data_IF_635559904217
#
_entry.id   IF_635559904217
#
_cell.length_a   1.000
_cell.length_b   1.000
_cell.length_c   1.000
_cell.angle_alpha   90.00
_cell.angle_beta   90.00
_cell.angle_gamma   90.00
#
_symmetry.space_group_name_H-M   'P 1'
#
loop_
_entity.id
_entity.type
_entity.pdbx_description
1 polymer ?
#
# COMPACT_ATOMS: atom_id res chain seq x y z
N UNK A 1 7.72 7.31 15.99
CA UNK A 1 8.96 6.68 15.42
C UNK A 1 9.26 5.46 16.76
N UNK A 2 9.30 5.77 17.95
CA UNK A 2 9.52 5.33 19.04
C UNK A 2 8.81 4.18 19.23
N UNK A 3 8.44 3.31 18.61
CA UNK A 3 8.11 2.12 18.42
C UNK A 3 8.90 1.00 17.80
N UNK A 4 9.80 1.83 16.74
CA UNK A 4 10.98 0.94 16.86
C UNK A 4 12.07 0.34 17.16
N UNK A 5 12.34 1.41 18.46
CA UNK A 5 13.30 1.79 19.83
C UNK A 5 12.87 0.84 20.75
N UNK A 6 11.47 -0.32 20.88
CA UNK A 6 11.38 -0.79 21.64
C UNK A 6 11.71 -2.28 21.75
N UNK A 7 12.30 -3.09 22.98
CA UNK A 7 12.91 -4.78 22.43
C UNK A 7 11.88 -5.54 22.19
N UNK A 8 11.96 -5.99 21.73
CA UNK A 8 11.30 -7.27 20.55
C UNK A 8 9.92 -6.36 19.55
N UNK A 9 10.06 -5.33 19.27
CA UNK A 9 9.14 -5.08 18.69
C UNK A 9 9.59 -5.20 16.89
N UNK A 10 8.99 -6.06 16.01
CA UNK A 10 8.65 -5.93 15.00
C UNK A 10 8.11 -4.97 13.74
N UNK A 11 8.53 -3.94 12.70
CA UNK A 11 7.66 -3.25 12.20
C UNK A 11 7.69 -4.44 10.78
N UNK A 12 6.81 -4.04 10.03
CA UNK A 12 5.98 -4.83 8.59
C UNK A 12 5.90 -3.26 7.93
N UNK A 13 6.23 -2.47 7.15
CA UNK A 13 5.98 -1.68 6.26
C UNK A 13 5.80 -1.89 4.60
N UNK A 14 4.23 -1.67 3.90
CA UNK A 14 4.02 -1.80 3.24
C UNK A 14 3.90 -0.47 2.45
N UNK A 15 5.16 -0.06 0.89
CA UNK A 15 4.54 0.86 0.46
C UNK A 15 3.98 0.43 -1.01
N UNK A 16 3.78 1.92 -1.59
CA UNK A 16 2.85 1.45 -3.27
C UNK A 16 3.62 2.58 -3.85
N UNK A 17 2.95 2.39 -5.13
CA UNK A 17 3.60 3.39 -6.22
C UNK A 17 2.86 4.37 -5.29
N UNK A 18 3.51 5.80 -5.61
CA UNK A 18 2.82 7.01 -5.30
C UNK A 18 1.41 7.75 -6.30
N UNK A 19 1.47 7.50 -7.28
CA UNK A 19 0.48 7.24 -8.72
C UNK A 19 -0.72 6.59 -8.20
N UNK A 20 -0.54 5.57 -8.18
CA UNK A 20 -1.54 4.23 -7.77
C UNK A 20 -2.28 4.94 -5.99
N UNK A 21 -1.51 4.88 -5.39
CA UNK A 21 -1.84 5.22 -4.12
C UNK A 21 -2.66 6.57 -3.81
N UNK A 22 -2.44 7.77 -4.82
CA UNK A 22 -3.31 8.72 -5.06
C UNK A 22 -4.57 8.62 -5.55
N UNK A 23 -4.97 7.42 -6.38
CA UNK A 23 -5.96 7.34 -7.40
C UNK A 23 -6.59 6.12 -6.58
N UNK A 24 -6.35 5.52 -5.88
CA UNK A 24 -6.69 4.92 -4.11
C UNK A 24 -7.26 5.49 -3.49
N UNK A 25 -6.67 6.32 -2.57
CA UNK A 25 -6.65 7.44 -1.84
C UNK A 25 -8.33 8.59 -2.04
N UNK A 26 -7.88 8.30 -3.45
CA UNK A 26 -9.09 9.53 -4.21
C UNK A 26 -10.47 8.49 -4.20
N UNK A 27 -10.43 7.68 -4.42
CA UNK A 27 -11.45 6.82 -4.78
C UNK A 27 -12.14 6.33 -3.27
N UNK A 28 -11.02 6.35 -2.72
CA UNK A 28 -11.53 5.58 -0.71
C UNK A 28 -12.40 7.05 -0.28
N UNK A 29 -11.27 8.04 -0.54
CA UNK A 29 -12.20 9.57 0.25
C UNK A 29 -13.63 9.40 -0.44
N UNK A 30 -14.09 9.72 -1.83
CA UNK A 30 -15.17 10.11 -2.27
C UNK A 30 -16.31 8.68 -1.72
N UNK A 31 -15.79 7.85 -1.60
CA UNK A 31 -16.77 6.39 -1.16
C UNK A 31 -17.09 6.50 0.52
N UNK A 32 -16.43 6.67 0.86
CA UNK A 32 -16.57 6.85 2.59
C UNK A 32 -17.34 8.09 3.21
N UNK A 33 -17.29 8.77 2.35
CA UNK A 33 -18.19 10.65 2.59
C UNK A 33 -19.24 10.32 2.74
N UNK A 34 -20.00 11.31 3.39
CA UNK A 34 -21.59 10.95 3.27
C UNK A 34 -22.02 11.51 2.18
N UNK A 35 -23.05 10.85 1.44
CA UNK A 35 -23.70 11.28 0.08
C UNK A 35 -24.13 13.18 0.37
N UNK A 36 -24.34 13.41 1.43
CA UNK A 36 -24.52 15.56 1.98
C UNK A 36 -23.52 15.89 1.47
N UNK A 37 -21.68 15.41 1.23
CA UNK A 37 -20.40 16.12 0.87
C UNK A 37 -20.28 15.86 -0.57
N UNK A 38 -20.31 16.99 -1.44
CA UNK A 38 -19.80 16.76 -2.77
C UNK A 38 -18.50 16.01 -3.26
N UNK A 39 -18.64 15.46 -4.00
CA UNK A 39 -17.13 14.57 -4.29
C UNK A 39 -15.88 15.41 -4.66
N UNK A 40 -14.83 15.24 -3.91
CA UNK A 40 -13.66 16.08 -4.19
C UNK A 40 -13.16 16.01 -5.76
N UNK A 41 -12.80 16.85 -6.22
CA UNK A 41 -12.51 16.83 -7.95
C UNK A 41 -11.21 16.25 -7.90
N UNK A 42 -10.86 15.45 -9.15
CA UNK A 42 -9.73 14.90 -9.03
C UNK A 42 -8.90 15.81 -9.19
N UNK A 43 -8.58 16.81 -9.96
CA UNK A 43 -7.47 18.03 -10.09
C UNK A 43 -7.29 18.31 -8.79
N UNK A 44 -8.46 18.95 -7.78
CA UNK A 44 -8.33 18.98 -6.53
C UNK A 44 -7.53 18.59 -5.33
N UNK A 45 -7.76 17.25 -5.42
CA UNK A 45 -7.45 16.25 -4.53
C UNK A 45 -5.90 15.68 -5.28
N UNK A 46 -5.41 15.81 -6.58
CA UNK A 46 -4.31 15.96 -6.76
C UNK A 46 -2.82 16.88 -6.64
N UNK A 47 -3.54 17.80 -6.71
CA UNK A 47 -3.01 19.47 -6.09
C UNK A 47 -2.43 19.49 -4.59
N UNK A 48 -3.58 19.08 -3.89
CA UNK A 48 -3.58 18.51 -2.35
C UNK A 48 -2.56 17.56 -2.48
N UNK A 49 -2.16 16.70 -2.51
CA UNK A 49 -2.24 15.68 -2.39
C UNK A 49 -0.02 15.91 -2.86
N UNK A 50 0.30 16.69 -4.14
CA UNK A 50 1.48 17.11 -4.50
C UNK A 50 1.81 17.55 -3.26
N UNK A 51 0.85 18.69 -2.88
CA UNK A 51 1.19 19.70 -2.05
C UNK A 51 1.62 18.69 0.09
N UNK A 52 1.35 17.85 -0.04
CA UNK A 52 1.38 16.33 0.95
C UNK A 52 0.65 16.56 1.99
N UNK A 53 -0.41 17.45 1.37
CA UNK A 53 -1.99 17.66 2.45
C UNK A 53 -2.85 16.71 1.83
N UNK A 54 -2.67 15.14 2.54
CA UNK A 54 -3.51 13.89 2.53
C UNK A 54 -3.68 13.56 4.03
N UNK A 55 -4.55 12.70 4.03
CA UNK A 55 -4.47 12.32 5.36
C UNK A 55 -2.82 11.15 5.44
N UNK A 56 -2.37 11.38 6.78
CA UNK A 56 -1.08 11.01 6.88
C UNK A 56 -0.03 11.44 6.25
N UNK A 57 0.23 12.19 5.73
CA UNK A 57 0.74 13.11 4.91
C UNK A 57 1.83 13.79 5.25
N UNK A 58 3.17 14.48 4.82
CA UNK A 58 2.81 13.86 3.32
C UNK A 58 3.48 13.02 3.31
N UNK A 59 3.43 12.37 1.93
CA UNK A 59 3.10 10.94 1.88
C UNK A 59 5.24 10.30 1.62
N UNK A 60 5.87 11.24 1.02
CA UNK A 60 7.58 11.24 0.88
C UNK A 60 8.29 10.84 2.51
N UNK A 61 7.66 11.82 3.61
CA UNK A 61 8.70 11.83 4.61
C UNK A 61 8.26 10.00 4.77
N UNK A 62 7.10 9.29 5.57
CA UNK A 62 6.68 8.29 6.02
C UNK A 62 7.56 7.27 5.15
N UNK A 63 7.05 7.44 3.50
CA UNK A 63 7.99 6.13 2.80
C UNK A 63 9.50 6.53 3.09
N UNK A 64 10.00 7.33 2.89
CA UNK A 64 11.56 7.39 3.14
C UNK A 64 12.29 7.16 4.74
N UNK A 65 11.27 7.50 5.58
CA UNK A 65 11.68 6.83 7.17
C UNK A 65 11.60 5.57 7.60
N UNK A 66 10.63 4.85 6.88
CA UNK A 66 10.66 3.44 7.10
C UNK A 66 11.86 2.50 5.73
N UNK A 67 12.03 3.41 4.73
CA UNK A 67 13.17 2.94 3.96
C UNK A 67 14.36 2.84 4.71
N UNK A 68 14.79 4.22 4.97
CA UNK A 68 16.21 4.60 5.99
C UNK A 68 15.92 3.29 6.95
N UNK A 69 14.99 2.95 7.82
CA UNK A 69 14.92 2.53 8.64
C UNK A 69 14.73 0.78 8.59
N UNK A 70 14.61 0.17 7.88
CA UNK A 70 14.23 -1.10 7.17
C UNK A 70 16.20 -1.01 6.92
N UNK A 71 16.53 -0.42 5.76
CA UNK A 71 18.00 -0.36 5.76
C UNK A 71 19.12 -0.20 7.01
N UNK A 72 18.69 0.82 7.82
CA UNK A 72 19.58 0.46 9.13
C UNK A 72 19.12 -0.82 10.19
N UNK A 73 18.07 -1.16 10.28
CA UNK A 73 17.72 -2.23 11.06
C UNK A 73 16.96 -3.40 10.61
N UNK A 74 17.53 -4.34 9.01
CA UNK A 74 16.57 -5.26 8.48
C UNK A 74 15.98 -5.88 9.11
N UNK A 75 16.45 -6.37 10.38
CA UNK A 75 16.05 -7.29 11.34
C UNK A 75 14.62 -6.85 12.05
N UNK A 76 14.75 -5.76 12.47
CA UNK A 76 13.03 -4.67 13.18
C UNK A 76 12.20 -3.94 12.26
N UNK A 77 13.07 -3.94 10.62
CA UNK A 77 11.77 -2.99 9.71
C UNK A 77 12.28 -4.09 8.98
N UNK A 78 11.10 -4.69 8.50
CA UNK A 78 10.80 -5.26 6.74
C UNK A 78 9.99 -4.41 5.90
N UNK A 79 10.93 -3.80 4.77
CA UNK A 79 10.27 -2.96 3.78
C UNK A 79 9.45 -3.90 2.74
N UNK A 80 8.41 -3.79 2.20
CA UNK A 80 7.50 -4.55 1.23
C UNK A 80 7.17 -3.34 -0.03
N UNK A 81 7.09 -4.03 -1.00
CA UNK A 81 6.27 -3.12 -2.15
C UNK A 81 5.07 -3.53 -2.55
N UNK A 82 3.73 -3.17 -2.52
CA UNK A 82 2.98 -3.71 -2.71
C UNK A 82 2.83 -4.56 -4.46
N UNK A 83 3.14 -3.72 -5.10
CA UNK A 83 4.03 -3.92 -6.99
C UNK A 83 4.57 -5.86 -6.85
N UNK A 84 5.82 -5.73 -5.88
CA UNK A 84 6.04 -6.79 -5.51
C UNK A 84 5.47 -7.76 -4.71
N UNK A 85 4.47 -7.54 -3.97
CA UNK A 85 3.44 -8.46 -3.74
C UNK A 85 2.92 -9.62 -4.82
N UNK A 86 2.28 -8.37 -5.79
CA UNK A 86 1.18 -8.36 -6.97
C UNK A 86 2.14 -9.05 -8.13
N UNK A 87 3.60 -9.56 -8.31
CA UNK A 87 4.16 -10.36 -9.13
C UNK A 87 4.86 -11.62 -8.67
N UNK A 88 4.90 -11.50 -7.72
CA UNK A 88 5.40 -12.96 -6.56
C UNK A 88 4.93 -12.79 -4.95
N UNK A 89 3.55 -13.10 -4.75
CA UNK A 89 3.02 -13.32 -3.83
C UNK A 89 3.81 -14.08 -2.87
N UNK A 90 3.93 -15.29 -3.36
CA UNK A 90 4.97 -16.44 -2.57
C UNK A 90 6.13 -16.36 -1.86
N UNK A 91 6.99 -15.81 -2.53
CA UNK A 91 8.35 -15.42 -2.40
C UNK A 91 8.31 -14.48 -1.34
N UNK A 92 7.00 -13.21 -0.89
CA UNK A 92 7.17 -12.12 -0.29
C UNK A 92 6.50 -12.37 0.86
N UNK A 93 5.29 -13.81 0.70
CA UNK A 93 4.98 -14.34 2.25
C UNK A 93 6.05 -15.24 2.89
N UNK A 94 7.32 -15.85 2.09
CA UNK A 94 8.41 -16.38 2.86
C UNK A 94 9.39 -15.59 3.18
N UNK A 95 9.22 -14.49 2.66
CA UNK A 95 10.45 -13.11 3.28
C UNK A 95 9.55 -12.63 4.48
N UNK A 96 8.23 -12.49 4.46
CA UNK A 96 7.33 -12.15 5.52
C UNK A 96 7.60 -13.05 7.00
N UNK A 97 7.12 -14.28 6.69
CA UNK A 97 7.02 -15.41 7.73
C UNK A 97 8.37 -15.28 8.19
N UNK A 98 9.87 -15.59 7.72
CA UNK A 98 11.30 -15.47 8.34
C UNK A 98 11.47 -14.10 9.01
N UNK A 99 10.69 -13.22 8.36
CA UNK A 99 11.02 -11.91 9.19
C UNK A 99 10.52 -11.90 10.30
N UNK A 100 8.63 -12.11 10.78
CA UNK A 100 8.16 -12.44 11.89
C UNK A 100 8.65 -13.89 12.53
N UNK A 101 9.84 -14.83 12.13
CA UNK A 101 10.04 -15.65 12.86
C UNK A 101 9.38 -16.92 12.76
N UNK A 102 8.87 -17.43 11.99
CA UNK A 102 7.90 -17.94 11.53
C UNK A 102 8.08 -18.92 10.14
N UNK A 103 9.47 -18.61 9.86
CA UNK A 103 9.54 -19.93 8.21
C UNK A 103 8.60 -20.96 8.15
N UNK A 104 8.65 -21.23 6.61
CA UNK A 104 7.50 -22.33 6.15
C UNK A 104 8.41 -23.30 6.63
N UNK A 105 7.89 -24.48 6.99
CA UNK A 105 9.05 -25.60 7.01
C UNK A 105 9.06 -26.41 5.46
N UNK A 106 10.11 -26.96 4.89
CA UNK A 106 9.90 -27.71 3.50
C UNK A 106 8.52 -28.89 3.34
N UNK A 107 8.21 -29.19 4.43
CA UNK A 107 6.98 -29.81 4.56
C UNK A 107 5.92 -28.97 3.97
N UNK A 108 5.67 -27.99 4.40
CA UNK A 108 4.56 -26.93 4.42
C UNK A 108 4.43 -26.25 3.35
N UNK A 109 6.12 -26.04 2.75
CA UNK A 109 5.89 -25.25 1.06
C UNK A 109 5.54 -26.71 0.02
N UNK A 110 6.26 -27.75 0.32
CA UNK A 110 5.59 -28.92 -0.62
C UNK A 110 4.40 -29.49 -0.16
N UNK A 111 3.81 -29.38 0.78
CA UNK A 111 2.11 -28.95 0.70
C UNK A 111 1.32 -28.08 0.39
N UNK A 112 2.14 -26.87 0.10
CA UNK A 112 1.04 -25.60 -0.84
C UNK A 112 0.72 -24.70 0.09
N UNK A 113 0.76 -24.90 1.56
CA UNK A 113 0.80 -23.59 2.35
C UNK A 113 0.91 -22.33 2.32
N UNK A 114 1.99 -22.17 1.70
CA UNK A 114 1.97 -20.91 1.24
C UNK A 114 1.10 -20.47 -0.08
N UNK A 115 0.92 -21.14 -0.65
CA UNK A 115 -0.58 -21.58 -2.18
C UNK A 115 -1.87 -20.78 -1.14
N UNK A 116 -1.44 -21.64 -0.25
CA UNK A 116 -3.12 -21.72 0.15
C UNK A 116 -3.29 -20.70 1.18
N UNK A 117 -2.84 -19.99 2.44
CA UNK A 117 -2.62 -18.51 2.33
C UNK A 117 -2.80 -17.10 1.38
N UNK A 118 -1.88 -17.78 0.72
CA UNK A 118 -2.01 -16.14 -0.42
C UNK A 118 -3.70 -16.58 -1.03
N UNK A 119 -3.43 -17.81 -1.90
CA UNK A 119 -4.95 -17.58 -2.02
C UNK A 119 -6.49 -17.13 -1.47
N UNK A 120 -6.14 -17.69 0.24
CA UNK A 120 -7.10 -17.25 1.28
C UNK A 120 -7.25 -15.66 1.65
N UNK A 121 -6.09 -15.15 1.43
CA UNK A 121 -5.83 -13.72 1.65
C UNK A 121 -5.84 -12.80 0.20
N UNK A 122 -6.15 -13.52 -1.13
CA UNK A 122 -6.44 -13.02 -1.90
C UNK A 122 -7.50 -11.43 -2.31
N UNK A 123 -7.33 -10.78 -3.28
CA UNK A 123 -8.04 -9.66 -3.30
C UNK A 123 -9.37 -10.29 -3.49
N UNK A 124 -9.79 -11.12 -4.32
CA UNK A 124 -10.90 -11.40 -4.89
C UNK A 124 -11.25 -12.33 -3.55
N UNK A 125 -10.95 -13.58 -3.26
CA UNK A 125 -11.50 -13.86 -1.95
C UNK A 125 -11.80 -13.49 -0.28
N UNK A 126 -11.01 -11.83 -0.48
CA UNK A 126 -11.53 -11.03 0.41
C UNK A 126 -12.65 -10.19 0.20
N UNK A 127 -13.08 -10.03 -1.17
CA UNK A 127 -13.88 -9.14 -1.33
C UNK A 127 -15.32 -9.31 -1.65
N UNK A 128 -15.01 -11.31 -1.90
CA UNK A 128 -16.30 -11.99 -1.96
C UNK A 128 -17.01 -12.18 -0.37
N UNK A 129 -16.49 -12.24 0.54
CA UNK A 129 -16.43 -12.88 1.94
C UNK A 129 -17.77 -11.49 1.81
N UNK A 130 -19.04 -11.67 3.39
CA UNK A 130 -20.31 -11.27 3.32
C UNK A 130 -19.55 -9.84 4.33
N UNK A 131 -18.92 -10.31 5.19
CA UNK A 131 -18.43 -9.10 5.70
C UNK A 131 -17.51 -7.90 5.06
N UNK A 132 -17.16 -8.35 3.86
CA UNK A 132 -16.88 -7.13 2.78
C UNK A 132 -17.56 -6.62 1.91
N UNK A 133 -19.19 -7.30 1.55
CA UNK A 133 -20.17 -6.38 1.01
C UNK A 133 -21.34 -5.85 1.27
N UNK A 134 -21.38 -5.60 2.78
CA UNK A 134 -22.56 -4.84 3.32
C UNK A 134 -22.17 -4.67 4.43
N UNK A 135 -21.37 -4.81 5.57
CA UNK A 135 -21.43 -4.92 6.40
C UNK A 135 -20.68 -3.53 6.64
N UNK A 136 -20.66 -3.16 8.03
CA UNK A 136 -20.20 -1.56 8.21
C UNK A 136 -18.89 -2.05 9.55
N UNK A 137 -17.40 -1.76 9.19
CA UNK A 137 -16.58 -2.02 10.54
C UNK A 137 -16.12 -0.26 11.05
N UNK A 138 -15.60 0.48 9.53
CA UNK A 138 -14.89 1.44 9.87
C UNK A 138 -15.70 2.80 10.08
N UNK A 139 -15.91 3.66 10.54
CA UNK A 139 -16.56 5.00 10.56
C UNK A 139 -17.75 4.73 9.78
N UNK A 140 -18.74 3.30 10.03
CA UNK A 140 -20.03 3.39 9.59
C UNK A 140 -20.02 3.18 8.21
N UNK A 141 -18.85 3.35 7.55
CA UNK A 141 -19.05 3.44 6.08
C UNK A 141 -19.21 1.88 5.47
N UNK A 142 -19.87 1.02 4.79
CA UNK A 142 -19.82 -0.35 4.18
C UNK A 142 -18.42 -0.42 3.97
N UNK A 143 -17.81 -1.76 4.04
CA UNK A 143 -16.63 -2.23 3.87
C UNK A 143 -16.11 -2.68 2.63
N UNK A 144 -17.31 -2.87 1.45
CA UNK A 144 -17.03 -2.60 -0.30
C UNK A 144 -16.42 -1.85 -0.34
N UNK A 145 -16.23 -0.68 -0.12
CA UNK A 145 -15.40 0.57 -0.40
C UNK A 145 -13.82 0.47 -0.03
N UNK A 146 -13.53 -0.73 0.49
CA UNK A 146 -12.43 -1.23 0.74
C UNK A 146 -11.49 -2.00 -0.08
N UNK A 147 -12.21 -2.60 -0.98
CA UNK A 147 -12.21 -3.15 -2.05
C UNK A 147 -12.61 -2.73 -3.36
N UNK A 148 -11.31 -1.70 -4.43
CA UNK A 148 -11.64 -1.35 -5.32
C UNK A 148 -11.40 -2.14 -6.38
N UNK A 149 -10.07 -1.96 -7.14
CA UNK A 149 -9.60 -2.57 -8.21
C UNK A 149 -8.63 -3.88 -8.09
N UNK A 150 -7.80 -4.05 -7.03
CA UNK A 150 -6.65 -4.74 -6.50
C UNK A 150 -5.75 -4.56 -7.57
N UNK A 151 -5.28 -3.83 -8.57
CA UNK A 151 -4.07 -3.47 -9.55
C UNK A 151 -3.30 -2.73 -8.94
N UNK A 152 -2.29 -2.97 -10.26
CA UNK A 152 -1.02 -2.23 -10.12
C UNK A 152 -1.59 -1.37 -11.58
N UNK A 153 -0.54 0.21 -11.83
CA UNK A 153 -0.55 1.02 -12.51
C UNK A 153 -2.19 1.43 -13.10
N UNK A 154 -3.27 1.41 -12.40
CA UNK A 154 -4.81 1.41 -12.64
C UNK A 154 -4.66 3.24 -12.58
N UNK A 155 -3.36 4.08 -12.56
CA UNK A 155 -3.44 5.31 -12.46
C UNK A 155 -3.32 5.60 -13.91
N UNK A 156 -3.35 5.14 -15.12
CA UNK A 156 -2.93 5.53 -16.12
C UNK A 156 -4.55 5.68 -17.21
N UNK A 157 -5.52 5.19 -16.43
CA UNK A 157 -6.53 5.23 -16.65
C UNK A 157 -7.10 6.98 -15.96
N UNK A 158 -6.63 7.74 -15.29
CA UNK A 158 -7.04 8.79 -14.71
C UNK A 158 -5.89 10.07 -14.96
N UNK A 159 -4.61 10.20 -14.67
CA UNK A 159 -3.81 10.90 -14.65
C UNK A 159 -3.94 11.33 -16.13
N UNK A 160 -3.80 12.98 -16.08
CA UNK A 160 -3.26 13.54 -17.29
C UNK A 160 -1.65 13.36 -17.14
N UNK A 161 -1.06 14.00 -18.77
CA UNK A 161 0.18 13.51 -19.17
C UNK A 161 0.64 14.65 -18.05
N UNK A 162 0.32 15.63 -17.82
CA UNK A 162 0.94 17.17 -17.06
C UNK A 162 0.74 16.60 -15.72
N UNK A 163 -0.05 15.77 -15.17
CA UNK A 163 -0.06 15.49 -13.98
C UNK A 163 0.97 14.30 -13.54
N UNK A 164 1.14 13.76 -14.53
CA UNK A 164 2.00 12.51 -14.04
C UNK A 164 3.36 12.86 -14.07
N UNK A 165 4.13 13.83 -15.23
CA UNK A 165 5.08 14.92 -14.90
C UNK A 165 5.29 15.39 -13.86
N UNK A 166 4.31 16.30 -13.98
CA UNK A 166 4.42 16.66 -12.17
C UNK A 166 4.53 16.33 -10.96
N UNK A 167 4.08 14.99 -10.75
CA UNK A 167 4.48 13.58 -9.52
C UNK A 167 5.66 13.19 -10.12
N UNK A 168 5.96 12.91 -11.22
CA UNK A 168 7.04 12.19 -11.01
C UNK A 168 8.42 13.02 -11.17
N UNK A 169 8.45 14.22 -11.02
CA UNK A 169 9.15 15.77 -10.53
C UNK A 169 9.22 15.83 -9.42
N UNK A 170 7.72 15.26 -8.36
CA UNK A 170 7.86 15.33 -6.72
C UNK A 170 8.70 14.71 -6.79
N UNK A 171 8.49 13.00 -7.30
CA UNK A 171 8.83 11.69 -6.56
C UNK A 171 10.33 12.13 -6.87
N UNK A 172 10.80 12.47 -8.08
CA UNK A 172 12.41 12.47 -7.74
C UNK A 172 12.94 13.39 -6.93
N UNK A 173 12.59 14.76 -7.10
CA UNK A 173 13.17 15.57 -6.14
C UNK A 173 13.00 14.99 -4.48
N UNK A 174 11.89 14.15 -4.43
CA UNK A 174 11.71 13.64 -2.52
C UNK A 174 12.17 12.69 -2.35
N UNK A 175 12.58 11.39 -3.17
CA UNK A 175 12.88 10.33 -2.86
C UNK A 175 14.11 9.98 -3.84
N UNK A 176 14.75 10.93 -4.68
CA UNK A 176 16.14 10.67 -5.63
C UNK A 176 17.16 10.48 -4.87
N UNK A 177 18.26 9.89 -5.06
CA UNK A 177 19.23 9.51 -4.13
C UNK A 177 19.40 8.83 -2.80
N UNK A 178 17.81 8.23 -2.64
CA UNK A 178 17.72 7.20 -1.38
C UNK A 178 17.87 5.76 -1.76
N UNK A 179 17.68 5.41 -3.29
CA UNK A 179 17.49 4.29 -4.03
C UNK A 179 16.23 3.45 -3.37
N UNK A 180 15.26 4.17 -3.40
CA UNK A 180 13.89 4.04 -2.84
C UNK A 180 13.28 4.33 -4.72
N UNK A 181 13.30 3.11 -5.14
CA UNK A 181 12.42 2.85 -6.72
C UNK A 181 10.95 2.74 -7.24
N UNK A 182 9.95 3.09 -7.83
CA UNK A 182 9.21 2.51 -8.19
C UNK A 182 9.44 1.82 -9.98
N UNK A 183 8.56 0.97 -10.37
CA UNK A 183 8.38 0.86 -11.56
C UNK A 183 6.77 1.59 -11.92
N UNK A 184 7.15 2.27 -13.34
CA UNK A 184 5.88 3.22 -13.69
C UNK A 184 5.87 2.39 -15.07
N UNK A 185 6.11 1.18 -15.13
CA UNK A 185 5.74 -0.02 -16.40
C UNK A 185 4.20 -0.86 -16.11
#
# INVERSE_FOLDING_TARGET
MDSIEKPGVKVVYLCRNPFDTFISSWHYINNIKSESVSPVLLDEAFDLYCRGVIGFGPFWEHMLGYWRESLKRPEKVLFLKYEDLKEDIETNLKKLSSFLGLPFTEEEERKGVVKAIADLCSFENLKKLEVNKSNKSIKNFENRFLFRKGEVSDWVNYLSPSQVERLSALVDDKLGGSGLTFSLS
#
